data_IF_699205253031
#
_entry.id   IF_699205253031
#
_cell.length_a   1.000
_cell.length_b   1.000
_cell.length_c   1.000
_cell.angle_alpha   90.00
_cell.angle_beta   90.00
_cell.angle_gamma   90.00
#
_symmetry.space_group_name_H-M   'P 1'
#
loop_
_entity.id
_entity.type
_entity.pdbx_description
1 polymer ?
#
# COMPACT_ATOMS: atom_id res chain seq x y z
N UNK A 1 4.09 6.53 17.60
CA UNK A 1 3.45 5.76 18.52
C UNK A 1 3.49 4.30 18.32
N UNK A 2 3.86 3.00 19.41
CA UNK A 2 3.50 1.75 18.89
C UNK A 2 2.03 1.41 18.49
N UNK A 3 2.16 0.74 17.45
CA UNK A 3 1.20 -0.07 16.32
C UNK A 3 0.62 -1.24 17.24
N UNK A 4 -0.87 -0.67 18.00
CA UNK A 4 -1.55 -1.57 18.89
C UNK A 4 -3.13 -2.26 18.25
N UNK A 5 -3.45 -3.33 18.95
CA UNK A 5 -4.68 -3.31 18.51
C UNK A 5 -5.76 -2.66 18.62
N UNK A 6 -5.75 -1.85 19.84
CA UNK A 6 -6.70 -0.75 19.75
C UNK A 6 -6.92 0.08 18.61
N UNK A 7 -5.17 0.69 18.40
CA UNK A 7 -5.18 1.92 17.55
C UNK A 7 -5.66 1.58 16.05
N UNK A 8 -5.41 0.40 15.59
CA UNK A 8 -6.03 -0.29 14.64
C UNK A 8 -6.89 -0.49 14.52
N UNK A 9 -8.12 -0.77 15.37
CA UNK A 9 -9.45 -0.51 15.48
C UNK A 9 -9.65 0.33 15.69
N UNK A 10 -9.65 1.76 16.02
CA UNK A 10 -9.99 3.18 16.34
C UNK A 10 -9.95 3.51 15.05
N UNK A 11 -8.31 3.67 14.02
CA UNK A 11 -7.95 4.01 12.85
C UNK A 11 -9.09 3.45 11.70
N UNK A 12 -9.91 2.09 12.00
CA UNK A 12 -10.49 1.48 10.71
C UNK A 12 -12.74 1.20 11.28
N UNK A 13 -12.29 2.16 12.06
CA UNK A 13 -14.03 2.31 12.49
C UNK A 13 -14.94 2.98 11.33
N UNK A 14 -15.84 2.06 10.97
CA UNK A 14 -16.64 2.55 10.15
C UNK A 14 -16.32 1.86 8.59
N UNK A 15 -14.85 1.21 8.90
CA UNK A 15 -14.45 0.99 7.17
C UNK A 15 -14.86 -0.45 6.83
N UNK A 16 -15.20 -0.90 5.85
CA UNK A 16 -16.14 -1.49 5.42
C UNK A 16 -14.81 -2.86 4.77
N UNK A 17 -13.81 -2.06 3.56
CA UNK A 17 -13.02 -2.66 2.58
C UNK A 17 -11.88 -2.29 2.59
N UNK A 18 -10.68 -2.84 2.83
CA UNK A 18 -9.30 -2.53 2.94
C UNK A 18 -8.94 -2.67 1.32
N UNK A 19 -8.36 -1.80 0.94
CA UNK A 19 -7.52 -1.25 -0.80
C UNK A 19 -6.35 -1.21 -0.69
N UNK A 20 -5.54 -2.47 -1.38
CA UNK A 20 -4.22 -2.85 -0.91
C UNK A 20 -3.80 -3.22 -2.26
N UNK A 21 -2.04 -2.60 -2.38
CA UNK A 21 -1.16 -3.58 -3.56
C UNK A 21 -0.36 -4.88 -3.09
N UNK A 22 -0.90 -6.00 -3.27
CA UNK A 22 -0.67 -7.03 -3.04
C UNK A 22 -0.69 -7.29 -1.79
N UNK A 23 -1.35 -6.45 -0.66
CA UNK A 23 -1.52 -6.61 0.65
C UNK A 23 -1.93 -7.78 0.71
N UNK A 24 -2.81 -8.81 0.40
CA UNK A 24 -3.52 -10.25 1.00
C UNK A 24 -2.37 -11.03 1.04
N UNK A 25 -1.56 -10.67 -0.22
CA UNK A 25 0.41 -11.37 0.17
C UNK A 25 0.91 -11.08 1.11
N UNK A 26 0.97 -9.90 1.76
CA UNK A 26 2.10 -9.13 2.53
C UNK A 26 1.46 -8.20 3.34
N UNK A 27 0.87 -7.15 3.04
CA UNK A 27 0.82 -6.08 4.13
C UNK A 27 0.13 -7.12 5.14
N UNK A 28 -1.13 -7.76 4.95
CA UNK A 28 -2.35 -8.18 5.52
C UNK A 28 -1.80 -9.32 7.16
N UNK A 29 -1.17 -10.26 6.43
CA UNK A 29 -0.14 -11.34 6.98
C UNK A 29 1.13 -10.68 7.73
N UNK A 30 1.80 -9.78 7.34
CA UNK A 30 2.59 -9.04 8.21
C UNK A 30 1.74 -8.88 9.49
N UNK A 31 1.10 -7.42 9.69
CA UNK A 31 0.38 -6.94 10.64
C UNK A 31 -0.71 -7.58 11.33
N UNK A 32 -1.26 -8.97 10.55
CA UNK A 32 -1.56 -9.80 11.67
C UNK A 32 -0.22 -10.83 12.78
N UNK A 33 0.98 -10.86 12.28
CA UNK A 33 1.46 -11.55 12.84
C UNK A 33 2.03 -10.47 14.02
N UNK A 34 2.14 -8.80 13.92
CA UNK A 34 2.72 -7.93 14.66
C UNK A 34 1.55 -7.34 15.78
N UNK A 35 0.13 -7.72 15.30
CA UNK A 35 -0.73 -7.15 16.04
C UNK A 35 -1.67 -7.94 16.65
N UNK A 36 -1.49 -9.30 16.02
CA UNK A 36 -2.43 -10.71 16.69
C UNK A 36 -3.94 -10.54 15.63
N UNK A 37 -4.46 -9.34 15.13
CA UNK A 37 -5.21 -9.44 14.66
C UNK A 37 -5.38 -9.87 12.78
N UNK A 38 -6.57 -10.30 12.90
CA UNK A 38 -6.93 -10.74 11.36
C UNK A 38 -7.96 -10.07 10.42
N UNK A 39 -7.40 -8.97 10.23
CA UNK A 39 -8.36 -7.89 10.03
C UNK A 39 -9.20 -8.68 8.47
N UNK A 40 -8.36 -9.25 8.03
CA UNK A 40 -9.52 -10.10 6.79
C UNK A 40 -10.31 -10.86 7.08
N UNK A 41 -10.49 -11.72 8.42
CA UNK A 41 -11.90 -11.55 8.70
C UNK A 41 -13.25 -10.89 8.66
N UNK A 42 -12.78 -9.23 9.25
CA UNK A 42 -13.80 -8.18 9.35
C UNK A 42 -13.88 -7.55 8.10
N UNK A 43 -12.92 -7.38 7.27
CA UNK A 43 -13.08 -6.53 5.89
C UNK A 43 -12.83 -7.47 4.73
N UNK A 44 -13.87 -6.60 3.90
CA UNK A 44 -13.59 -6.81 2.65
C UNK A 44 -12.57 -6.73 1.62
N UNK A 45 -11.45 -7.13 1.22
CA UNK A 45 -10.60 -6.95 0.47
C UNK A 45 -10.49 -6.27 -1.27
N UNK A 46 -10.34 -5.42 -1.12
CA UNK A 46 -9.80 -5.11 -2.71
C UNK A 46 -7.97 -5.06 -3.02
N UNK A 47 -7.51 -6.39 -3.59
CA UNK A 47 -6.31 -6.30 -3.60
C UNK A 47 -5.96 -5.67 -5.35
N UNK A 48 -5.53 -4.21 -5.52
CA UNK A 48 -5.48 -4.05 -6.16
C UNK A 48 -4.76 -4.67 -7.62
N UNK A 49 -3.38 -5.12 -6.95
CA UNK A 49 -2.46 -6.16 -7.96
C UNK A 49 -3.44 -7.25 -8.45
N UNK A 50 -4.54 -8.13 -7.77
CA UNK A 50 -5.49 -8.69 -8.35
C UNK A 50 -6.24 -8.45 -9.16
N UNK A 51 -6.68 -7.19 -9.01
CA UNK A 51 -7.41 -6.75 -9.89
C UNK A 51 -6.94 -6.68 -11.22
N UNK A 52 -5.96 -5.74 -11.44
CA UNK A 52 -5.02 -5.53 -12.59
C UNK A 52 -4.50 -6.70 -12.98
N UNK A 53 -4.49 -7.63 -12.65
CA UNK A 53 -3.70 -9.33 -13.25
C UNK A 53 -5.56 -9.96 -13.81
N UNK A 54 -6.65 -9.50 -13.44
CA UNK A 54 -7.47 -9.94 -14.30
C UNK A 54 -7.74 -9.88 -15.29
N UNK A 55 -7.46 -8.54 -15.81
CA UNK A 55 -7.38 -7.78 -16.76
C UNK A 55 -6.16 -7.86 -17.59
N UNK A 56 -5.51 -8.94 -17.11
CA UNK A 56 -3.69 -8.99 -17.79
C UNK A 56 -2.65 -7.35 -17.79
N UNK A 57 -2.30 -7.09 -16.72
CA UNK A 57 -1.85 -6.01 -16.32
C UNK A 57 -0.68 -6.92 -15.50
N UNK A 58 0.76 -6.39 -15.88
CA UNK A 58 1.25 -7.07 -15.01
C UNK A 58 2.85 -5.98 -14.44
N UNK A 59 2.70 -5.47 -13.43
CA UNK A 59 3.84 -5.33 -12.70
C UNK A 59 3.52 -5.00 -11.23
N UNK A 60 4.69 -4.02 -10.31
CA UNK A 60 4.08 -3.75 -9.23
C UNK A 60 3.60 -2.42 -9.37
N UNK A 61 3.62 -2.02 -7.80
CA UNK A 61 2.56 -0.78 -8.00
C UNK A 61 3.34 0.80 -8.91
N UNK A 62 3.94 0.84 -8.96
CA UNK A 62 5.06 2.21 -9.58
C UNK A 62 5.36 1.81 -10.93
N UNK A 63 5.08 0.36 -11.42
CA UNK A 63 4.89 0.35 -12.88
C UNK A 63 3.22 1.00 -13.37
N UNK A 64 2.28 0.82 -12.29
CA UNK A 64 0.98 0.74 -12.71
C UNK A 64 1.39 2.19 -12.64
N UNK A 65 1.58 2.86 -11.64
CA UNK A 65 1.28 4.34 -11.34
C UNK A 65 1.76 4.97 -13.03
N UNK A 66 3.28 4.70 -13.33
CA UNK A 66 3.90 5.47 -14.01
C UNK A 66 2.94 4.67 -15.78
N UNK A 67 2.84 3.48 -16.16
CA UNK A 67 1.76 3.21 -16.41
C UNK A 67 0.25 4.17 -17.03
N UNK A 68 0.14 4.66 -16.12
CA UNK A 68 -1.21 5.13 -16.06
C UNK A 68 -1.27 7.09 -15.88
N UNK A 69 0.56 7.10 -15.36
CA UNK A 69 0.49 8.47 -15.66
C UNK A 69 0.34 9.45 -13.92
N UNK A 70 0.27 8.33 -13.18
CA UNK A 70 0.14 8.95 -11.39
C UNK A 70 1.83 9.28 -11.42
N UNK A 71 1.40 10.45 -10.78
CA UNK A 71 2.79 11.18 -10.09
C UNK A 71 3.23 10.78 -9.31
N UNK A 72 4.62 10.63 -9.15
CA UNK A 72 5.17 11.01 -8.40
C UNK A 72 6.56 11.74 -7.55
N UNK A 73 6.69 12.84 -6.50
CA UNK A 73 8.14 12.96 -6.16
C UNK A 73 9.27 12.15 -6.13
N UNK A 74 8.61 10.79 -5.48
CA UNK A 74 9.68 10.12 -5.42
C UNK A 74 9.82 8.91 -6.65
N UNK A 75 9.60 9.79 -7.34
CA UNK A 75 10.12 8.83 -8.89
C UNK A 75 11.38 8.23 -9.07
N UNK A 76 11.21 6.91 -9.48
CA UNK A 76 12.65 6.12 -9.92
C UNK A 76 13.34 5.55 -8.43
N UNK A 77 12.53 5.61 -7.46
CA UNK A 77 13.45 4.91 -6.25
C UNK A 77 11.88 3.82 -6.07
N UNK A 78 12.59 2.18 -6.11
CA UNK A 78 12.65 1.09 -5.77
C UNK A 78 12.58 0.93 -4.21
N UNK A 79 11.98 -0.39 -4.31
CA UNK A 79 12.33 -1.04 -2.65
C UNK A 79 13.47 -0.96 -1.91
N UNK A 80 14.49 -1.34 -2.71
CA UNK A 80 15.56 -1.25 -1.92
C UNK A 80 16.20 0.16 -1.56
N UNK A 81 15.89 1.05 -2.83
CA UNK A 81 15.94 2.44 -1.74
C UNK A 81 15.14 2.79 -0.43
N UNK A 82 14.01 2.24 -0.33
CA UNK A 82 13.51 2.37 0.70
C UNK A 82 14.16 1.79 1.79
N UNK A 83 14.35 0.74 1.68
CA UNK A 83 15.40 -0.33 2.67
C UNK A 83 16.58 0.41 3.01
N UNK A 84 17.29 0.86 2.03
CA UNK A 84 18.69 1.70 2.28
C UNK A 84 18.55 3.34 3.64
N UNK A 85 17.12 3.69 2.92
CA UNK A 85 16.74 5.13 3.57
C UNK A 85 16.33 4.86 4.93
N UNK A 86 15.58 3.76 5.18
CA UNK A 86 15.52 3.03 6.40
C UNK A 86 16.69 2.98 7.49
N UNK A 87 17.86 2.22 6.39
CA UNK A 87 19.01 1.62 7.04
C UNK A 87 19.98 2.61 7.94
N UNK A 88 20.08 4.13 6.63
CA UNK A 88 20.63 5.30 7.38
C UNK A 88 20.00 5.61 8.60
N UNK A 89 18.80 5.96 8.71
CA UNK A 89 18.32 6.95 9.71
C UNK A 89 17.86 5.66 11.03
N UNK A 90 18.20 4.66 10.91
CA UNK A 90 18.06 3.70 12.01
C UNK A 90 19.75 4.03 12.80
N UNK A 91 20.56 4.02 11.93
CA UNK A 91 21.88 3.87 12.34
C UNK A 91 22.49 4.96 12.72
N UNK A 92 22.57 6.31 12.19
CA UNK A 92 22.84 7.48 12.29
C UNK A 92 22.04 8.92 12.46
N UNK A 93 20.27 8.36 12.75
CA UNK A 93 19.59 9.22 12.93
C UNK A 93 19.27 10.43 11.84
N UNK A 94 19.31 9.70 10.85
CA UNK A 94 19.66 10.70 9.32
C UNK A 94 18.12 11.02 8.78
N UNK A 95 17.56 12.44 9.21
CA UNK A 95 16.25 12.90 9.01
C UNK A 95 16.03 12.95 7.93
N UNK A 96 16.78 13.42 6.68
CA UNK A 96 16.39 13.23 5.68
C UNK A 96 16.27 11.91 5.09
N UNK A 97 17.16 10.98 5.25
CA UNK A 97 16.20 9.91 4.45
C UNK A 97 15.04 9.36 5.45
N UNK A 98 14.67 9.51 6.43
CA UNK A 98 13.72 9.09 6.86
C UNK A 98 12.46 9.75 6.53
N UNK A 99 12.45 11.39 6.05
CA UNK A 99 11.80 12.43 5.47
C UNK A 99 11.33 11.53 4.02
N UNK A 100 12.45 11.57 3.48
CA UNK A 100 12.73 11.11 2.27
C UNK A 100 11.41 9.61 2.07
N UNK A 101 11.87 8.51 2.69
CA UNK A 101 11.11 6.87 2.89
C UNK A 101 9.76 7.49 3.35
N UNK A 102 9.39 8.34 4.23
CA UNK A 102 8.20 8.70 4.72
C UNK A 102 7.39 9.31 3.10
N UNK A 103 7.73 10.47 2.66
CA UNK A 103 7.11 10.62 1.68
C UNK A 103 7.14 9.78 0.60
N UNK A 104 8.02 8.53 0.38
CA UNK A 104 8.06 7.45 -0.03
C UNK A 104 6.82 6.38 -0.01
N UNK A 105 6.78 6.37 0.83
CA UNK A 105 5.60 5.51 2.07
C UNK A 105 4.23 6.32 1.45
N UNK A 106 4.37 7.33 1.51
CA UNK A 106 3.05 8.44 1.61
C UNK A 106 2.58 8.05 0.27
N UNK A 107 3.49 7.80 -0.45
CA UNK A 107 2.98 8.10 -2.45
C UNK A 107 2.24 6.38 -2.22
N UNK A 108 2.92 5.78 -1.76
CA UNK A 108 2.39 3.88 -1.84
C UNK A 108 0.74 4.00 -1.14
N UNK A 109 0.72 4.80 -0.52
CA UNK A 109 -0.91 4.75 -0.13
C UNK A 109 -1.79 5.73 -0.77
N UNK A 110 -1.36 6.83 -0.93
CA UNK A 110 -1.99 7.79 -1.57
C UNK A 110 -2.53 7.73 -3.02
N UNK A 111 -1.43 7.22 -3.86
CA UNK A 111 -1.58 6.77 -5.24
C UNK A 111 -2.22 5.51 -5.14
N UNK A 112 -3.14 4.60 -4.36
CA UNK A 112 -4.15 3.68 -4.31
C UNK A 112 -5.46 4.54 -4.67
N UNK A 113 -6.11 5.13 -4.02
CA UNK A 113 -6.85 6.20 -4.51
C UNK A 113 -7.10 6.34 -5.74
N UNK A 114 -6.17 6.96 -6.87
CA UNK A 114 -6.37 6.91 -7.96
C UNK A 114 -6.04 5.66 -8.81
N UNK A 115 -5.66 4.74 -8.38
CA UNK A 115 -5.13 3.62 -9.20
C UNK A 115 -6.67 2.61 -9.28
N UNK A 116 -7.10 2.52 -7.70
CA UNK A 116 -8.38 1.87 -7.59
C UNK A 116 -9.52 2.49 -8.75
N UNK A 117 -9.16 4.04 -8.32
CA UNK A 117 -10.65 4.44 -9.43
C UNK A 117 -10.29 3.82 -10.84
N UNK A 118 -9.01 3.68 -11.65
CA UNK A 118 -8.98 3.17 -12.75
C UNK A 118 -8.51 2.35 -13.00
N UNK A 119 -8.50 1.07 -11.97
CA UNK A 119 -9.11 -0.12 -12.28
C UNK A 119 -10.62 -0.36 -11.92
N UNK A 120 -11.19 0.00 -10.88
CA UNK A 120 -12.62 -0.37 -10.90
C UNK A 120 -13.14 0.41 -11.40
N UNK A 121 -13.32 1.63 -11.69
CA UNK A 121 -13.88 2.76 -12.20
C UNK A 121 -13.71 2.46 -13.73
N UNK A 122 -13.11 1.97 -14.29
CA UNK A 122 -13.45 1.59 -15.86
C UNK A 122 -14.55 0.76 -16.09
N UNK A 123 -14.88 0.28 -15.11
CA UNK A 123 -15.97 -0.44 -15.24
C UNK A 123 -15.05 -2.51 -15.38
N UNK A 124 -14.50 -2.26 -14.19
CA UNK A 124 -14.34 -3.58 -13.82
C UNK A 124 -15.11 -4.43 -12.30
N UNK A 125 -16.29 -4.11 -12.91
CA UNK A 125 -17.63 -4.62 -12.29
C UNK A 125 -17.18 -6.38 -11.83
N UNK A 126 -16.93 -6.48 -9.97
CA UNK A 126 -16.78 -8.04 -10.16
C UNK A 126 -18.16 -8.98 -10.10
N UNK A 127 -19.09 -8.63 -10.55
CA UNK A 127 -20.58 -8.57 -11.08
C UNK A 127 -21.19 -8.57 -12.06
N UNK A 128 -20.47 -8.45 -13.85
CA UNK A 128 -21.07 -9.31 -14.90
C UNK A 128 -20.61 -10.34 -15.07
#
# INVERSE_FOLDING_TARGET
GEITDVAVWEALDGVDTLCTYNGDRFDLPILERQTRLDLRSRFRSLDLLRECRRVGLKGGLKRMEERFGIARGTRGMNGWDALQLWARYESAGDQEALRLLLEYNREDVMNLVQLERIVVGVGLDPER
#
